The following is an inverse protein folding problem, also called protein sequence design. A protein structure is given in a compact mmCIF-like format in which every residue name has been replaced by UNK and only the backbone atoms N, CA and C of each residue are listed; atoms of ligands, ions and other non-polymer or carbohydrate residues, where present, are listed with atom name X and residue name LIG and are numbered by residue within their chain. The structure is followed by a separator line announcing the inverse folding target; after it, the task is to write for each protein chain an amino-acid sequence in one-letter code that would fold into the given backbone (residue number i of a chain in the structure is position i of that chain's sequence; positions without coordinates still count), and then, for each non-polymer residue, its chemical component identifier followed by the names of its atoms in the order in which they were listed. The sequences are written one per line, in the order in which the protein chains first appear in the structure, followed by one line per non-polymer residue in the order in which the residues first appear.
data_IF_922857283118
#
_entry.id   IF_922857283118
#
_cell.length_a   1.000
_cell.length_b   1.000
_cell.length_c   1.000
_cell.angle_alpha   90.00
_cell.angle_beta   90.00
_cell.angle_gamma   90.00
#
_symmetry.space_group_name_H-M   'P 1'
#
loop_
_entity.id
_entity.type
_entity.pdbx_description
1 polymer ?
#
# COMPACT_ATOMS: atom_id res chain seq x y z
N UNK A 1 24.16 -15.88 36.91
CA UNK A 1 23.33 -16.60 35.96
C UNK A 1 22.47 -15.50 35.51
N UNK A 2 22.04 -14.41 34.41
CA UNK A 2 22.23 -13.37 34.39
C UNK A 2 20.44 -13.90 33.56
N UNK A 3 19.19 -13.49 33.68
CA UNK A 3 17.89 -13.45 33.39
C UNK A 3 17.89 -12.94 32.10
N UNK A 4 18.88 -12.43 31.57
CA UNK A 4 18.49 -12.17 29.81
C UNK A 4 19.39 -13.48 29.50
N UNK A 5 20.01 -14.65 29.72
CA UNK A 5 19.91 -16.16 28.99
C UNK A 5 19.15 -16.59 29.33
N UNK A 6 17.90 -16.68 30.60
CA UNK A 6 16.61 -17.37 30.50
C UNK A 6 15.42 -16.92 29.55
N UNK A 7 15.53 -15.42 29.19
CA UNK A 7 14.87 -15.04 27.79
C UNK A 7 15.01 -15.25 26.42
N UNK A 8 16.34 -15.45 26.53
CA UNK A 8 17.05 -15.98 25.27
C UNK A 8 16.89 -17.33 24.90
N UNK A 9 15.92 -18.42 25.49
CA UNK A 9 16.03 -19.42 25.36
C UNK A 9 14.31 -19.72 25.05
N UNK A 10 13.49 -19.09 25.34
CA UNK A 10 12.07 -19.30 24.91
C UNK A 10 12.00 -19.12 23.28
N UNK A 11 11.53 -20.11 22.37
CA UNK A 11 10.95 -19.90 20.88
C UNK A 11 9.89 -18.51 20.68
N UNK A 12 9.46 -18.50 21.72
CA UNK A 12 8.63 -17.32 21.60
C UNK A 12 9.19 -15.82 21.30
N UNK A 13 9.96 -15.59 22.02
CA UNK A 13 11.05 -13.87 22.27
C UNK A 13 12.10 -14.35 20.52
N UNK A 14 12.53 -15.32 20.53
CA UNK A 14 12.91 -14.98 19.10
C UNK A 14 12.12 -14.72 17.99
N UNK A 15 11.11 -15.30 17.96
CA UNK A 15 9.91 -14.99 16.52
C UNK A 15 9.33 -13.73 17.03
N UNK A 16 9.14 -13.36 18.14
CA UNK A 16 8.84 -11.66 18.19
C UNK A 16 9.78 -10.94 17.26
N UNK A 17 11.25 -11.10 17.44
CA UNK A 17 12.10 -10.46 16.89
C UNK A 17 11.80 -10.22 15.65
N UNK A 18 11.90 -11.62 14.87
CA UNK A 18 11.83 -11.83 13.57
C UNK A 18 10.29 -11.12 12.86
N UNK A 19 9.38 -11.17 13.61
CA UNK A 19 8.16 -10.64 13.10
C UNK A 19 8.49 -9.30 13.32
N UNK A 20 9.26 -8.70 14.03
CA UNK A 20 9.15 -6.76 14.02
C UNK A 20 10.44 -6.63 13.08
N UNK A 21 11.71 -7.11 12.56
CA UNK A 21 12.38 -7.16 11.19
C UNK A 21 11.39 -6.67 10.25
N UNK A 22 10.21 -7.93 10.12
CA UNK A 22 9.70 -8.69 8.77
C UNK A 22 8.43 -7.32 8.86
N UNK A 23 7.72 -6.55 9.94
CA UNK A 23 7.21 -5.28 10.01
C UNK A 23 7.84 -4.11 9.22
N UNK A 24 9.34 -3.84 9.53
CA UNK A 24 10.05 -3.01 9.04
C UNK A 24 10.43 -3.43 7.38
N UNK A 25 10.54 -4.54 7.75
CA UNK A 25 10.65 -4.80 5.44
C UNK A 25 9.64 -4.44 4.84
N UNK A 26 8.55 -4.77 5.34
CA UNK A 26 7.33 -4.84 4.58
C UNK A 26 6.76 -3.47 4.43
N UNK A 27 7.02 -2.36 5.75
CA UNK A 27 6.98 -1.49 5.53
C UNK A 27 7.87 -0.07 4.65
N UNK A 28 8.61 -0.79 4.68
CA UNK A 28 9.64 -0.35 3.49
C UNK A 28 9.51 -0.45 2.00
N UNK A 29 9.00 -1.62 2.03
CA UNK A 29 8.55 -1.99 0.68
C UNK A 29 7.40 -1.93 0.37
N UNK A 30 6.43 -0.87 1.14
CA UNK A 30 5.23 -0.35 0.80
C UNK A 30 5.43 0.84 0.56
N UNK A 31 6.42 1.76 1.12
CA UNK A 31 6.42 2.83 1.32
C UNK A 31 6.97 3.23 -0.92
N UNK A 32 8.10 2.22 -0.65
CA UNK A 32 8.77 2.14 -2.21
C UNK A 32 7.38 1.90 -3.33
N UNK A 33 6.74 0.96 -3.03
CA UNK A 33 5.59 0.75 -4.32
C UNK A 33 4.78 2.14 -3.98
N UNK A 34 4.32 3.01 -2.71
CA UNK A 34 3.59 3.75 -2.88
C UNK A 34 4.00 5.27 -3.74
N UNK A 35 5.94 5.82 -3.38
CA UNK A 35 5.99 6.47 -4.55
C UNK A 35 6.37 6.00 -5.96
N UNK A 36 6.26 4.74 -6.05
CA UNK A 36 6.36 3.85 -7.48
C UNK A 36 5.08 4.37 -7.98
N UNK A 37 4.09 3.96 -7.22
CA UNK A 37 2.48 4.24 -7.78
C UNK A 37 1.93 5.65 -8.11
N UNK A 38 2.61 7.25 -7.15
CA UNK A 38 2.93 8.55 -7.44
C UNK A 38 3.21 8.93 -8.80
N UNK A 39 3.98 8.27 -9.21
CA UNK A 39 4.37 8.19 -10.39
C UNK A 39 3.82 8.17 -11.70
N UNK A 40 3.48 7.25 -11.51
CA UNK A 40 2.56 6.55 -12.26
C UNK A 40 1.04 7.01 -12.79
N UNK A 41 0.47 7.36 -11.51
CA UNK A 41 -0.82 7.74 -11.39
C UNK A 41 -0.57 9.10 -11.91
N UNK A 42 0.09 9.78 -11.72
CA UNK A 42 0.54 11.31 -12.04
C UNK A 42 0.88 11.27 -13.56
N UNK A 43 1.48 10.35 -14.40
CA UNK A 43 1.38 10.29 -15.49
C UNK A 43 0.19 10.00 -16.42
N UNK A 44 -0.86 9.20 -15.52
CA UNK A 44 -2.00 8.63 -16.04
C UNK A 44 -2.94 9.80 -16.45
N UNK A 45 -2.65 10.94 -15.08
CA UNK A 45 -3.62 11.95 -15.27
C UNK A 45 -3.46 13.32 -15.98
N UNK A 46 -1.70 13.25 -16.53
CA UNK A 46 -1.24 14.15 -17.21
C UNK A 46 -1.33 13.39 -18.71
N UNK A 47 -1.16 12.29 -19.07
CA UNK A 47 -1.81 11.85 -20.28
C UNK A 47 -3.23 12.28 -20.58
N UNK A 48 -3.49 11.94 -19.96
CA UNK A 48 -5.53 12.58 -19.92
C UNK A 48 -5.70 13.55 -20.09
N UNK A 49 -4.86 14.64 -19.51
CA UNK A 49 -5.02 16.48 -19.77
C UNK A 49 -4.41 16.48 -20.92
N UNK A 50 -3.85 16.06 -21.39
CA UNK A 50 -3.44 16.44 -23.41
C UNK A 50 -4.60 15.82 -23.76
N UNK A 51 -4.68 14.79 -23.48
CA UNK A 51 -6.14 14.15 -24.66
C UNK A 51 -6.80 15.12 -24.80
N UNK A 52 -7.23 15.13 -23.40
CA UNK A 52 -8.52 16.47 -23.72
C UNK A 52 -8.50 17.98 -24.44
N UNK A 53 -7.37 18.33 -24.63
CA UNK A 53 -6.65 19.18 -24.57
C UNK A 53 -6.64 19.22 -26.70
N UNK A 54 -5.82 18.18 -26.78
CA UNK A 54 -5.66 17.70 -27.98
C UNK A 54 -7.06 18.17 -28.71
N UNK A 55 -8.26 17.53 -28.29
CA UNK A 55 -9.83 17.36 -28.98
C UNK A 55 -10.24 18.77 -28.97
N UNK A 56 -9.68 19.56 -28.63
CA UNK A 56 -10.52 21.07 -27.74
C UNK A 56 -9.66 22.04 -29.08
N UNK A 57 -9.28 21.65 -29.94
CA UNK A 57 -8.66 22.65 -30.92
C UNK A 57 -9.30 22.38 -32.39
N UNK A 58 -9.87 23.30 -32.41
CA UNK A 58 -10.57 23.55 -34.07
C UNK A 58 -9.83 23.61 -35.20
N UNK A 59 -9.87 22.05 -35.98
CA UNK A 59 -9.13 22.68 -37.24
C UNK A 59 -9.90 23.58 -38.23
N UNK A 60 -9.58 24.83 -38.13
CA UNK A 60 -9.58 26.02 -38.74
C UNK A 60 -8.20 25.96 -39.50
N UNK A 61 -8.96 25.38 -40.60
CA UNK A 61 -7.98 25.89 -42.14
C UNK A 61 -8.01 24.89 -42.91
N UNK A 62 -9.14 24.44 -43.29
CA UNK A 62 -8.54 24.67 -45.08
C UNK A 62 -10.11 24.05 -46.00
N UNK A 63 -10.57 25.01 -46.16
CA UNK A 63 -11.71 25.13 -47.08
C UNK A 63 -11.58 25.14 -48.39
N UNK A 64 -11.54 23.68 -48.74
CA UNK A 64 -11.19 23.48 -50.31
C UNK A 64 -11.92 21.97 -51.12
N UNK A 65 -13.34 22.39 -51.17
CA UNK A 65 -14.25 21.81 -52.57
C UNK A 65 -13.32 20.52 -53.10
N UNK A 66 -14.56 19.11 -52.53
CA UNK A 66 -14.69 18.64 -53.63
C UNK A 66 -15.07 17.25 -53.49
N UNK A 67 -16.17 16.91 -54.15
CA UNK A 67 -17.44 16.36 -54.02
C UNK A 67 -17.34 14.31 -53.89
N UNK A 68 -18.25 13.74 -53.48
CA UNK A 68 -18.22 12.46 -52.67
C UNK A 68 -18.00 11.17 -53.68
N UNK A 69 -17.31 9.95 -53.28
CA UNK A 69 -17.36 9.00 -54.27
C UNK A 69 -17.25 8.03 -53.09
N UNK A 70 -18.15 6.99 -52.91
CA UNK A 70 -18.50 5.75 -51.67
C UNK A 70 -17.37 4.96 -51.90
N UNK A 71 -16.40 4.54 -51.09
CA UNK A 71 -15.94 3.66 -50.71
C UNK A 71 -16.23 2.71 -49.43
N UNK A 72 -16.24 1.95 -49.05
CA UNK A 72 -16.69 1.33 -48.15
C UNK A 72 -15.63 0.49 -47.48
N UNK A 73 -15.05 1.39 -46.36
CA UNK A 73 -13.71 0.86 -45.76
C UNK A 73 -14.04 0.87 -44.48
N UNK A 74 -13.97 -0.77 -44.57
CA UNK A 74 -14.47 -1.25 -42.85
C UNK A 74 -13.20 -0.69 -41.58
N UNK A 75 -14.31 -0.25 -40.64
CA UNK A 75 -13.13 0.24 -39.55
C UNK A 75 -12.51 -0.63 -38.75
N UNK A 76 -11.62 -0.44 -39.13
CA UNK A 76 -10.65 -1.35 -37.92
C UNK A 76 -10.33 -0.18 -37.34
N UNK A 77 -10.69 -0.30 -35.64
CA UNK A 77 -10.51 0.61 -35.13
C UNK A 77 -9.08 0.17 -34.27
N UNK A 78 -8.81 1.13 -34.80
CA UNK A 78 -7.10 1.08 -34.25
C UNK A 78 -7.23 2.34 -33.13
N UNK A 79 -6.20 2.08 -32.03
CA UNK A 79 -6.49 2.70 -30.53
C UNK A 79 -6.15 3.88 -31.00
N UNK A 80 -6.12 5.21 -31.20
CA UNK A 80 -5.56 6.31 -31.08
C UNK A 80 -4.30 6.35 -30.00
N UNK A 81 -2.68 6.90 -30.41
CA UNK A 81 -1.85 6.79 -30.27
C UNK A 81 -1.54 6.92 -28.77
N UNK A 82 -2.39 7.90 -28.23
CA UNK A 82 -2.06 7.83 -26.99
C UNK A 82 -3.26 6.89 -25.73
N UNK A 83 -3.89 5.79 -26.49
CA UNK A 83 -5.06 5.33 -25.61
C UNK A 83 -3.73 3.63 -25.40
N UNK A 84 -3.01 3.47 -25.95
CA UNK A 84 -2.30 1.95 -25.40
C UNK A 84 -1.16 2.56 -24.99
N UNK A 85 -0.78 3.59 -24.83
CA UNK A 85 -0.10 4.33 -23.65
C UNK A 85 -0.66 4.53 -22.38
N UNK A 86 -1.66 5.22 -22.06
CA UNK A 86 -2.43 4.92 -21.19
C UNK A 86 -2.80 3.91 -20.40
N UNK A 87 -2.93 2.73 -21.46
CA UNK A 87 -3.42 1.51 -21.06
C UNK A 87 -2.38 0.90 -20.54
N UNK A 88 -1.10 1.07 -21.07
CA UNK A 88 -0.13 0.29 -20.35
C UNK A 88 -0.18 1.09 -18.95
N UNK A 89 0.04 2.61 -18.54
CA UNK A 89 0.23 2.91 -17.34
C UNK A 89 -1.26 2.24 -16.57
N UNK A 90 -2.35 2.24 -16.72
CA UNK A 90 -3.11 1.74 -15.82
C UNK A 90 -2.70 0.12 -15.70
N UNK A 91 -2.03 -0.63 -16.01
CA UNK A 91 -1.67 -1.70 -16.19
C UNK A 91 -1.07 -2.11 -14.98
N UNK A 92 0.24 -1.23 -15.16
CA UNK A 92 1.87 -0.94 -14.60
C UNK A 92 0.93 -0.75 -12.88
N UNK A 93 -0.26 0.77 -12.78
CA UNK A 93 -0.78 0.73 -12.09
C UNK A 93 -1.51 -0.25 -10.97
N UNK A 94 -2.10 -1.25 -11.70
CA UNK A 94 -3.04 -1.92 -11.20
C UNK A 94 -1.90 -3.46 -10.68
N UNK A 95 -0.42 -3.99 -11.22
CA UNK A 95 0.29 -4.76 -10.83
C UNK A 95 1.45 -4.07 -9.38
N UNK A 96 1.36 -2.41 -9.09
CA UNK A 96 1.31 -1.69 -7.66
C UNK A 96 0.53 -2.18 -6.85
N UNK A 97 -0.75 -1.87 -7.13
CA UNK A 97 -1.61 -2.52 -5.81
C UNK A 97 -1.77 -3.88 -5.88
N UNK A 98 -1.79 -4.93 -7.37
CA UNK A 98 -1.28 -6.27 -6.50
C UNK A 98 -0.20 -6.71 -5.78
N UNK A 99 1.24 -6.05 -5.54
CA UNK A 99 2.04 -6.11 -4.97
C UNK A 99 1.51 -5.52 -3.50
N UNK A 100 0.98 -4.58 -3.60
CA UNK A 100 1.10 -3.74 -2.08
C UNK A 100 -0.19 -5.13 -1.15
N UNK A 101 -1.28 -5.44 -2.02
CA UNK A 101 -2.41 -6.59 -1.54
C UNK A 101 -1.38 -7.75 -0.91
N UNK A 102 -0.59 -8.12 -1.88
CA UNK A 102 0.65 -9.43 -1.60
C UNK A 102 1.42 -9.03 0.16
N UNK A 103 1.96 -7.44 0.50
CA UNK A 103 2.26 -7.02 1.10
C UNK A 103 1.32 -6.99 2.45
N UNK A 104 -0.08 -6.83 2.28
CA UNK A 104 -1.03 -6.73 3.12
C UNK A 104 -1.24 -8.41 3.77
N UNK A 105 -1.16 -8.97 3.03
CA UNK A 105 -1.18 -10.73 2.88
C UNK A 105 -0.28 -11.32 4.03
N UNK A 106 1.33 -10.81 4.01
CA UNK A 106 2.13 -10.54 4.67
C UNK A 106 1.97 -10.22 6.07
N UNK A 107 1.36 -9.03 6.20
CA UNK A 107 1.35 -8.28 7.85
C UNK A 107 0.02 -8.97 8.28
N UNK A 108 -0.98 -9.28 7.56
CA UNK A 108 -2.01 -10.30 8.26
C UNK A 108 -1.47 -11.67 8.71
N UNK A 109 -0.38 -12.44 7.76
CA UNK A 109 0.26 -13.05 8.67
C UNK A 109 1.44 -13.06 10.10
N UNK A 110 1.68 -12.07 9.88
CA UNK A 110 2.45 -11.60 11.00
C UNK A 110 1.65 -11.28 12.18
N UNK A 111 0.10 -11.05 12.19
CA UNK A 111 -0.37 -10.33 13.06
C UNK A 111 -0.99 -11.27 13.76
N UNK A 112 -1.07 -12.52 12.46
CA UNK A 112 -1.97 -13.78 13.36
C UNK A 112 -0.93 -14.66 13.82
N UNK A 113 0.45 -14.37 13.68
CA UNK A 113 1.45 -15.20 14.33
C UNK A 113 1.55 -14.50 16.04
N UNK A 114 1.76 -13.18 15.78
CA UNK A 114 1.37 -12.36 17.03
C UNK A 114 0.50 -13.23 18.29
N UNK A 115 -0.97 -13.11 17.79
CA UNK A 115 -2.18 -13.66 18.31
C UNK A 115 -1.90 -15.02 18.73
N UNK A 116 -0.94 -16.05 17.61
CA UNK A 116 -1.10 -17.18 18.28
C UNK A 116 0.43 -17.56 19.43
N UNK A 117 1.46 -16.37 19.41
CA UNK A 117 1.86 -15.78 20.33
C UNK A 117 1.27 -15.41 22.15
N UNK A 118 0.58 -14.70 21.82
CA UNK A 118 -0.17 -14.45 23.01
C UNK A 118 -0.77 -15.83 23.72
N UNK A 119 -1.70 -16.12 22.95
CA UNK A 119 -2.06 -17.24 23.35
C UNK A 119 -1.40 -18.55 24.11
N UNK A 120 -0.35 -18.62 23.43
CA UNK A 120 0.56 -19.75 24.02
C UNK A 120 1.32 -19.39 25.31
N UNK A 121 1.56 -17.97 25.27
CA UNK A 121 2.05 -16.87 26.93
C UNK A 121 1.32 -17.39 27.77
N UNK A 122 -0.34 -16.79 27.39
CA UNK A 122 -1.51 -17.46 27.95
C UNK A 122 -1.71 -18.48 28.72
N UNK A 123 -1.34 -19.73 28.16
CA UNK A 123 -1.93 -21.35 27.84
C UNK A 123 -0.31 -21.95 29.08
N UNK A 124 0.59 -21.01 28.80
CA UNK A 124 2.04 -21.17 29.55
C UNK A 124 1.90 -20.77 31.03
N UNK A 125 1.57 -19.53 31.39
CA UNK A 125 1.67 -18.98 32.61
C UNK A 125 0.35 -18.32 33.11
N UNK A 126 -1.24 -19.29 32.68
CA UNK A 126 -2.33 -18.97 33.32
C UNK A 126 -2.85 -17.88 32.98
N UNK A 127 -3.79 -17.20 33.68
CA UNK A 127 -4.95 -16.31 33.25
C UNK A 127 -3.79 -14.88 34.22
N UNK A 128 -3.16 -15.24 34.84
CA UNK A 128 -2.10 -14.36 35.54
C UNK A 128 -0.58 -13.86 34.82
N UNK A 129 -0.41 -14.73 33.82
CA UNK A 129 1.34 -14.37 32.94
C UNK A 129 1.21 -13.60 31.92
N UNK A 130 -0.34 -13.71 31.16
CA UNK A 130 -0.11 -12.65 30.29
C UNK A 130 0.23 -11.34 29.94
N UNK A 131 0.07 -10.75 31.48
CA UNK A 131 1.16 -9.34 31.90
C UNK A 131 2.15 -9.57 32.02
N UNK A 132 2.71 -10.22 32.30
CA UNK A 132 3.95 -10.31 32.54
C UNK A 132 4.84 -9.48 30.99
N UNK A 133 5.85 -8.84 31.33
CA UNK A 133 6.87 -8.62 29.79
C UNK A 133 7.55 -9.82 29.45
N UNK A 134 7.26 -9.71 27.94
CA UNK A 134 8.09 -10.92 27.44
C UNK A 134 9.17 -10.15 26.97
N UNK A 135 9.62 -8.79 26.50
CA UNK A 135 10.74 -8.32 26.42
C UNK A 135 11.58 -7.35 28.04
N UNK A 136 11.45 -5.13 27.34
CA UNK A 136 11.81 -4.71 28.43
C UNK A 136 10.80 -3.94 29.15
N UNK A 137 9.73 -3.69 28.53
CA UNK A 137 8.29 -3.38 29.20
C UNK A 137 6.94 -3.72 28.45
N UNK A 138 7.03 -4.89 27.31
CA UNK A 138 6.22 -5.31 26.08
C UNK A 138 5.59 -6.54 27.10
N UNK A 139 4.71 -6.70 27.45
CA UNK A 139 3.86 -8.08 27.39
C UNK A 139 3.45 -8.67 25.83
N UNK A 140 3.09 -10.13 25.90
CA UNK A 140 2.94 -10.61 24.49
C UNK A 140 0.70 -10.08 23.73
N UNK A 141 0.77 -9.67 25.13
CA UNK A 141 -0.66 -8.49 24.12
C UNK A 141 -0.35 -7.44 23.63
N UNK A 142 0.42 -6.59 23.99
CA UNK A 142 0.81 -5.80 23.71
C UNK A 142 1.33 -5.50 22.44
N UNK A 143 2.50 -6.46 22.27
CA UNK A 143 2.78 -6.84 20.76
C UNK A 143 1.77 -6.97 19.95
N UNK A 144 0.93 -7.97 20.31
CA UNK A 144 -0.61 -8.52 19.36
C UNK A 144 -1.07 -7.27 19.16
N UNK A 145 -1.41 -6.34 20.20
CA UNK A 145 -2.72 -5.12 20.01
C UNK A 145 -1.68 -3.86 18.93
N UNK A 146 -0.51 -3.77 18.96
CA UNK A 146 0.22 -3.16 18.25
C UNK A 146 0.48 -3.67 16.90
N UNK A 147 0.59 -5.03 16.63
CA UNK A 147 0.56 -5.36 15.21
C UNK A 147 -1.24 -5.46 14.48
N UNK A 148 -1.85 -5.80 15.44
CA UNK A 148 -3.42 -5.80 14.77
C UNK A 148 -3.68 -3.96 14.51
N UNK A 149 -3.02 -3.22 15.05
CA UNK A 149 -3.55 -1.62 14.90
C UNK A 149 -2.66 -1.14 13.78
N UNK A 150 -1.15 -1.80 13.32
CA UNK A 150 -0.60 -1.42 11.89
C UNK A 150 -1.36 -2.16 11.00
N UNK A 151 -1.91 -3.82 11.01
CA UNK A 151 -2.88 -4.23 10.03
C UNK A 151 -3.56 -3.14 9.72
N UNK A 152 -4.81 -3.38 11.03
CA UNK A 152 -5.97 -2.16 10.66
C UNK A 152 -5.71 -1.06 9.47
N UNK A 153 -4.37 -0.16 9.73
CA UNK A 153 -4.18 1.08 9.04
C UNK A 153 -3.58 0.22 7.54
N UNK A 154 -3.08 -0.29 7.32
CA UNK A 154 -2.84 -0.44 6.11
C UNK A 154 -3.63 -1.33 5.51
N UNK A 155 -4.26 -2.18 5.70
CA UNK A 155 -6.06 -2.71 5.30
C UNK A 155 -6.96 -1.55 4.69
N UNK A 156 -6.78 -0.78 5.30
CA UNK A 156 -7.66 0.80 5.14
C UNK A 156 -7.38 1.63 4.31
N UNK A 157 -6.13 1.46 3.95
CA UNK A 157 -4.67 2.32 2.85
C UNK A 157 -4.71 1.70 1.42
N UNK A 158 -4.73 0.10 1.72
CA UNK A 158 -4.94 -0.80 0.46
C UNK A 158 -6.22 -1.04 -0.15
N UNK A 159 -7.32 -0.48 0.54
CA UNK A 159 -8.98 -0.88 -0.04
C UNK A 159 -9.20 0.92 -0.48
N UNK A 160 -8.35 2.20 -0.20
CA UNK A 160 -8.26 3.41 -0.73
C UNK A 160 -7.51 3.43 -2.12
N UNK A 161 -6.62 2.41 -2.25
CA UNK A 161 -5.88 2.33 -3.51
C UNK A 161 -6.26 1.62 -4.28
N UNK A 162 -7.08 0.50 -4.11
CA UNK A 162 -7.91 -0.50 -4.81
C UNK A 162 -8.97 0.65 -5.44
N UNK A 163 -9.92 1.55 -4.75
CA UNK A 163 -10.71 2.41 -5.16
C UNK A 163 -10.02 3.10 -6.44
N UNK A 164 -8.68 3.79 -5.99
CA UNK A 164 -8.37 4.87 -6.85
C UNK A 164 -7.55 4.13 -8.21
N UNK A 165 -7.39 3.24 -8.17
CA UNK A 165 -6.61 2.56 -9.48
C UNK A 165 -7.97 2.28 -10.29
N UNK A 166 -8.89 2.01 -9.55
CA UNK A 166 -10.65 1.72 -10.86
C UNK A 166 -10.70 3.14 -11.38
N UNK A 167 -10.83 4.08 -10.56
CA UNK A 167 -11.46 5.38 -10.69
C UNK A 167 -10.86 5.96 -11.63
N UNK A 168 -9.06 6.32 -11.21
CA UNK A 168 -8.12 7.26 -11.46
C UNK A 168 -8.21 7.56 -13.28
N UNK A 169 -8.18 6.47 -14.20
CA UNK A 169 -8.62 6.54 -15.38
C UNK A 169 -9.49 6.86 -16.40
N UNK A 170 -10.70 6.47 -15.37
CA UNK A 170 -12.39 6.60 -15.61
C UNK A 170 -12.44 8.25 -15.58
N UNK A 171 -11.91 8.82 -14.33
CA UNK A 171 -12.51 10.04 -14.42
C UNK A 171 -12.89 11.38 -14.98
N UNK A 172 -13.48 12.19 -15.10
CA UNK A 172 -13.42 13.25 -16.23
C UNK A 172 -13.33 14.75 -15.53
N UNK A 173 -13.37 14.44 -14.01
CA UNK A 173 -13.32 15.56 -13.32
C UNK A 173 -11.05 15.63 -13.28
N UNK A 174 -11.07 17.02 -13.53
CA UNK A 174 -9.61 17.18 -12.96
C UNK A 174 -9.29 17.29 -11.56
N UNK A 175 -10.42 17.83 -10.94
CA UNK A 175 -10.00 18.24 -9.11
C UNK A 175 -10.36 16.77 -8.88
N UNK A 176 -11.11 16.05 -9.18
CA UNK A 176 -11.32 14.79 -8.48
C UNK A 176 -9.97 13.75 -8.62
N UNK A 177 -9.49 14.20 -9.84
CA UNK A 177 -8.20 13.42 -10.15
C UNK A 177 -6.61 13.67 -8.99
N UNK A 178 -7.09 15.10 -8.78
CA UNK A 178 -5.74 15.87 -8.05
C UNK A 178 -6.32 15.24 -6.56
N UNK A 179 -7.34 15.12 -6.50
CA UNK A 179 -7.91 14.58 -4.63
C UNK A 179 -7.08 12.97 -4.87
N UNK A 180 -7.40 12.31 -5.33
CA UNK A 180 -6.81 10.60 -5.80
C UNK A 180 -5.48 10.88 -5.53
N UNK A 181 -4.33 11.26 -6.27
CA UNK A 181 -3.14 12.05 -5.92
C UNK A 181 -2.81 12.69 -5.44
N UNK A 182 -3.07 13.26 -4.11
CA UNK A 182 -3.47 13.52 -2.95
C UNK A 182 -3.65 12.52 -2.03
N UNK A 183 -4.63 11.90 -2.11
CA UNK A 183 -4.75 10.74 -1.17
C UNK A 183 -3.54 9.44 -1.43
N UNK A 184 -3.44 9.16 -2.57
CA UNK A 184 -2.28 8.20 -2.59
C UNK A 184 -1.25 8.71 -2.16
N UNK A 185 -1.02 9.58 -2.51
CA UNK A 185 0.59 10.55 -1.76
C UNK A 185 0.77 10.66 -0.41
N UNK A 186 -0.35 10.74 0.48
CA UNK A 186 -0.88 11.73 2.03
C UNK A 186 -0.99 10.33 2.77
N UNK A 187 -1.82 9.52 2.23
CA UNK A 187 -2.17 7.45 2.58
C UNK A 187 -2.95 8.14 4.03
N UNK A 188 -3.82 8.61 3.93
CA UNK A 188 -4.61 9.21 5.11
C UNK A 188 -5.39 8.49 5.66
N UNK A 189 -5.40 6.98 5.58
CA UNK A 189 -5.52 5.95 6.26
C UNK A 189 -4.54 5.25 7.04
N UNK A 190 -3.23 5.64 6.85
CA UNK A 190 -2.30 5.43 7.80
C UNK A 190 -2.00 6.84 8.75
N UNK A 191 -1.84 6.66 9.85
CA UNK A 191 -1.78 7.94 10.77
C UNK A 191 -0.32 7.85 11.45
N UNK A 192 0.28 9.10 11.30
CA UNK A 192 1.52 9.35 11.89
C UNK A 192 2.12 8.12 13.18
N UNK A 193 1.12 8.38 14.19
CA UNK A 193 0.97 7.22 14.93
C UNK A 193 1.36 5.55 14.51
N UNK A 194 0.97 4.92 13.32
CA UNK A 194 1.39 3.75 13.05
C UNK A 194 3.00 3.71 12.64
N UNK A 195 3.78 5.07 12.38
CA UNK A 195 5.51 5.25 12.15
C UNK A 195 5.75 4.69 13.66
N UNK A 196 5.26 5.83 14.68
CA UNK A 196 6.04 5.96 16.10
C UNK A 196 5.62 4.41 17.07
N UNK A 197 4.42 3.70 16.56
CA UNK A 197 3.99 2.21 16.81
C UNK A 197 5.37 0.95 16.58
N UNK A 198 5.76 1.67 15.26
CA UNK A 198 6.92 0.41 14.49
C UNK A 198 8.57 0.63 15.11
N UNK A 199 8.37 2.34 15.41
CA UNK A 199 9.86 2.55 16.02
C UNK A 199 9.51 2.11 17.47
N UNK A 200 8.80 1.90 17.75
CA UNK A 200 8.60 1.84 19.64
C UNK A 200 8.38 0.08 19.47
N UNK A 201 8.15 -0.69 18.31
CA UNK A 201 7.97 -2.37 18.32
C UNK A 201 9.66 -2.67 18.60
N UNK A 202 10.37 -1.93 17.51
CA UNK A 202 11.97 -2.10 16.96
C UNK A 202 12.91 -1.55 18.16
N UNK A 203 12.18 -0.12 18.94
CA UNK A 203 13.02 -0.40 20.57
C UNK A 203 13.09 -1.65 21.01
N UNK A 204 11.64 -1.90 21.75
CA UNK A 204 11.21 -2.52 22.28
C UNK A 204 12.00 -4.58 22.02
N UNK A 205 12.40 -4.54 21.17
CA UNK A 205 13.05 -5.69 20.05
C UNK A 205 14.36 -5.44 20.00
N UNK A 206 15.22 -4.63 20.35
CA UNK A 206 16.26 -4.56 20.06
C UNK A 206 16.81 -4.38 19.21
N UNK A 207 15.77 -4.18 17.97
CA UNK A 207 16.19 -3.78 16.78
C UNK A 207 16.49 -1.71 16.64
N UNK A 208 16.53 -1.08 17.47
CA UNK A 208 17.45 0.08 17.99
C UNK A 208 17.75 0.47 19.05
N UNK A 209 18.34 0.79 19.54
CA UNK A 209 19.44 1.73 20.17
C UNK A 209 18.32 2.61 21.29
N UNK A 210 18.64 2.22 22.64
CA UNK A 210 17.64 2.81 23.51
C UNK A 210 18.22 4.45 23.77
#
# INVERSE_FOLDING_TARGET
LDENVLYSLTGSARKVRDNAADWHNLMLRWDRLTEEGVDVATSIVNTKRSQSESLLVPEASSSSFSSPSSSSSSSSTQPAPGAAELQERCLRLLDIVEKMTAIVAKMERLAASQEALRELEEFRSGSAGGAAPLFHSWSAKQFEDTSQLLLSAFTEELKLKQVIVQELAHTASFDLSMVYLSCWLHQPNIPPQSRLTLEALLLETGHRTL
#
